data_IF_333234507201
#
_entry.id   IF_333234507201
#
_cell.length_a   1.000
_cell.length_b   1.000
_cell.length_c   1.000
_cell.angle_alpha   90.00
_cell.angle_beta   90.00
_cell.angle_gamma   90.00
#
_symmetry.space_group_name_H-M   'P 1'
#
loop_
_entity.id
_entity.type
_entity.pdbx_description
1 polymer ?
#
# COMPACT_ATOMS: atom_id res chain seq x y z
N UNK A 1 -11.62 3.32 28.93
CA UNK A 1 -11.75 4.78 28.31
C UNK A 1 -12.32 3.89 27.13
N UNK A 2 -13.60 4.70 26.63
CA UNK A 2 -14.20 4.34 25.86
C UNK A 2 -13.53 4.86 24.41
N UNK A 3 -13.74 4.23 23.51
CA UNK A 3 -12.79 3.67 22.61
C UNK A 3 -13.35 4.92 21.33
N UNK A 4 -13.99 5.11 21.52
CA UNK A 4 -14.92 6.51 20.57
C UNK A 4 -14.48 8.02 21.02
N UNK A 5 -13.23 8.30 21.20
CA UNK A 5 -12.78 9.83 20.80
C UNK A 5 -12.31 9.89 19.37
N UNK A 6 -11.89 11.54 19.46
CA UNK A 6 -11.67 11.95 18.15
C UNK A 6 -9.92 11.34 18.55
N UNK A 7 -9.31 11.62 19.66
CA UNK A 7 -7.76 11.30 19.94
C UNK A 7 -7.41 9.95 19.72
N UNK A 8 -8.26 8.91 19.71
CA UNK A 8 -8.88 7.27 19.16
C UNK A 8 -8.45 7.28 17.66
N UNK A 9 -9.85 8.41 17.05
CA UNK A 9 -9.78 8.12 15.64
C UNK A 9 -8.25 8.26 15.26
N UNK A 10 -7.96 9.82 15.73
CA UNK A 10 -6.52 10.55 14.68
C UNK A 10 -5.32 9.17 15.06
N UNK A 11 -5.41 8.21 16.03
CA UNK A 11 -4.53 7.36 16.19
C UNK A 11 -4.54 5.96 15.47
N UNK A 12 -5.75 5.72 15.53
CA UNK A 12 -6.15 5.16 13.85
C UNK A 12 -5.60 5.49 12.77
N UNK A 13 -5.99 6.96 12.58
CA UNK A 13 -5.75 7.59 11.52
C UNK A 13 -4.34 7.64 10.99
N UNK A 14 -3.41 8.18 12.16
CA UNK A 14 -1.91 7.73 11.88
C UNK A 14 -1.61 6.50 11.30
N UNK A 15 -2.05 5.35 12.15
CA UNK A 15 -1.56 4.39 11.97
C UNK A 15 -1.85 3.43 10.46
N UNK A 16 -2.76 4.03 10.04
CA UNK A 16 -3.57 3.90 8.51
C UNK A 16 -2.16 4.41 7.58
N UNK A 17 -1.93 6.00 8.27
CA UNK A 17 -1.10 6.90 7.11
C UNK A 17 0.15 6.47 7.08
N UNK A 18 0.85 5.86 7.94
CA UNK A 18 1.79 5.35 8.25
C UNK A 18 2.36 4.24 7.80
N UNK A 19 1.40 2.91 7.94
CA UNK A 19 1.45 2.05 6.63
C UNK A 19 1.10 1.94 4.95
N UNK A 20 0.37 3.29 4.66
CA UNK A 20 0.16 3.35 3.63
C UNK A 20 1.50 4.32 2.85
N UNK A 21 1.93 4.95 3.73
CA UNK A 21 3.76 5.69 3.93
C UNK A 21 4.66 4.70 2.98
N UNK A 22 4.85 3.59 4.15
CA UNK A 22 5.28 2.60 3.83
C UNK A 22 5.05 1.94 2.19
N UNK A 23 3.95 1.58 2.03
CA UNK A 23 3.54 0.81 0.95
C UNK A 23 4.56 1.65 -0.74
N UNK A 24 4.24 2.80 -0.42
CA UNK A 24 4.31 4.22 -1.42
C UNK A 24 5.50 4.50 -1.65
N UNK A 25 6.42 4.48 -0.52
CA UNK A 25 8.32 4.14 -0.54
C UNK A 25 8.67 2.68 -0.83
N UNK A 26 8.01 1.85 -0.81
CA UNK A 26 8.57 0.38 -1.52
C UNK A 26 8.09 0.74 -2.76
N UNK A 27 6.92 1.56 -3.29
CA UNK A 27 6.81 1.00 -4.86
C UNK A 27 7.29 2.08 -5.51
N UNK A 28 7.60 3.35 -5.00
CA UNK A 28 8.49 4.34 -5.53
C UNK A 28 9.67 3.40 -6.15
N UNK A 29 10.49 2.88 -4.94
CA UNK A 29 11.70 2.61 -5.18
C UNK A 29 11.89 1.63 -6.97
N UNK A 30 13.05 1.88 -7.70
CA UNK A 30 13.16 1.83 -8.84
C UNK A 30 13.22 -0.13 -9.63
N UNK A 31 12.37 -0.37 -10.51
CA UNK A 31 12.46 -1.72 -10.71
C UNK A 31 13.56 -2.57 -10.82
N UNK A 32 13.94 -3.86 -10.09
CA UNK A 32 15.01 -4.03 -9.99
C UNK A 32 16.15 -3.69 -8.66
N UNK A 33 15.92 -2.80 -8.17
CA UNK A 33 16.79 -2.46 -6.71
C UNK A 33 16.32 -2.92 -5.74
N UNK A 34 17.35 -3.18 -4.91
CA UNK A 34 17.20 -3.31 -3.32
C UNK A 34 16.62 -2.05 -2.16
N UNK A 35 15.67 -2.46 -1.64
CA UNK A 35 15.26 -1.08 -0.85
C UNK A 35 16.46 -0.83 0.79
N UNK A 36 16.97 0.06 0.76
CA UNK A 36 18.34 -0.25 1.75
C UNK A 36 17.87 1.55 2.31
N UNK A 37 18.66 1.59 3.39
CA UNK A 37 18.64 2.41 4.36
C UNK A 37 19.54 3.99 3.79
N UNK A 38 19.25 4.81 4.07
CA UNK A 38 20.10 6.42 3.49
C UNK A 38 21.44 5.87 3.52
N UNK A 39 21.46 6.20 5.05
CA UNK A 39 22.91 6.50 5.63
C UNK A 39 23.34 4.99 6.07
N UNK A 40 22.87 4.07 5.89
CA UNK A 40 23.85 2.82 5.97
C UNK A 40 24.08 1.76 4.94
N UNK A 41 22.83 1.83 3.73
CA UNK A 41 22.91 0.98 3.25
C UNK A 41 22.45 -0.28 3.39
N UNK A 42 22.29 -0.33 4.52
CA UNK A 42 21.31 -1.78 5.57
C UNK A 42 20.41 -2.26 4.37
N UNK A 43 20.14 -3.81 3.74
CA UNK A 43 19.12 -3.62 3.11
C UNK A 43 17.88 -4.21 3.95
N UNK A 44 17.43 -3.89 3.60
CA UNK A 44 15.83 -3.37 4.63
C UNK A 44 15.00 -4.86 3.16
N UNK A 45 14.72 -4.73 2.33
CA UNK A 45 13.49 -5.63 1.29
C UNK A 45 14.66 -5.78 0.30
N UNK A 46 14.36 -6.87 -0.70
CA UNK A 46 14.98 -7.37 -1.91
C UNK A 46 14.22 -6.84 -2.77
N UNK A 47 14.71 -6.74 -4.21
CA UNK A 47 13.85 -6.10 -5.17
C UNK A 47 12.74 -6.94 -5.97
N UNK A 48 12.89 -8.17 -5.50
CA UNK A 48 11.90 -9.19 -6.05
C UNK A 48 10.82 -9.47 -4.92
N UNK A 49 10.99 -9.12 -3.59
CA UNK A 49 10.08 -8.99 -2.65
C UNK A 49 9.66 -7.58 -2.34
N UNK A 50 9.92 -6.50 -2.61
CA UNK A 50 8.86 -5.03 -2.50
C UNK A 50 8.11 -4.96 -2.54
N UNK A 51 7.34 -5.62 -4.01
CA UNK A 51 5.97 -5.72 -4.70
C UNK A 51 4.87 -5.98 -3.56
N UNK A 52 5.21 -7.61 -3.23
CA UNK A 52 4.51 -8.47 -2.10
C UNK A 52 4.63 -7.87 -0.64
N UNK A 53 5.50 -6.86 0.07
CA UNK A 53 5.94 -6.21 1.15
C UNK A 53 4.79 -4.66 0.76
N UNK A 54 5.24 -3.94 -0.30
CA UNK A 54 4.22 -2.90 -0.60
C UNK A 54 2.31 -3.38 -0.50
N UNK A 55 2.14 -4.65 -0.73
CA UNK A 55 0.64 -5.23 -0.36
C UNK A 55 0.53 -5.22 0.47
N UNK A 56 1.17 -6.03 1.78
CA UNK A 56 1.03 -6.28 3.27
C UNK A 56 0.81 -5.12 3.57
N UNK A 57 1.54 -3.96 2.97
CA UNK A 57 1.79 -2.92 4.09
C UNK A 57 -0.01 -1.87 3.53
N UNK A 58 -0.01 -2.02 2.39
CA UNK A 58 -1.63 -1.52 1.49
C UNK A 58 -3.09 -2.04 2.19
N UNK A 59 -2.40 -3.54 2.49
CA UNK A 59 -3.94 -4.51 2.96
C UNK A 59 -3.86 -3.71 4.20
N UNK A 60 -2.63 -3.40 5.17
CA UNK A 60 -2.74 -3.25 6.48
C UNK A 60 -3.75 -1.78 6.70
N UNK A 61 -2.93 -0.74 5.57
CA UNK A 61 -3.56 0.60 5.72
C UNK A 61 -5.30 0.66 5.59
N UNK A 62 -5.05 -0.28 4.12
CA UNK A 62 -7.18 -0.23 3.78
C UNK A 62 -8.04 -0.86 4.94
N UNK A 63 -7.05 -1.60 5.77
CA UNK A 63 -7.61 -1.96 6.93
C UNK A 63 -8.12 -1.13 8.00
N UNK A 64 -6.83 -0.37 8.53
CA UNK A 64 -7.15 0.71 9.59
C UNK A 64 -7.85 1.70 9.22
N UNK A 65 -7.64 2.27 7.73
CA UNK A 65 -8.61 3.17 7.38
C UNK A 65 -10.00 2.69 7.29
N UNK A 66 -10.47 1.60 7.22
CA UNK A 66 -11.93 1.34 7.13
C UNK A 66 -12.70 1.56 8.67
N UNK A 67 -11.51 0.93 9.82
CA UNK A 67 -11.72 1.42 10.88
C UNK A 67 -12.03 2.51 11.16
N UNK A 68 -11.43 3.56 10.62
CA UNK A 68 -11.18 4.77 11.15
C UNK A 68 -12.70 5.32 10.77
N UNK A 69 -12.96 5.47 9.46
CA UNK A 69 -14.15 5.38 8.84
C UNK A 69 -15.30 5.25 9.76
N UNK A 70 -15.25 3.92 10.37
CA UNK A 70 -16.76 3.10 11.06
C UNK A 70 -16.35 4.17 12.35
N UNK A 71 -15.38 4.35 13.04
CA UNK A 71 -14.99 5.29 14.40
C UNK A 71 -15.65 6.87 13.98
N UNK A 72 -15.18 7.28 12.70
CA UNK A 72 -15.74 8.67 12.19
C UNK A 72 -17.24 8.69 12.55
N UNK A 73 -18.12 7.49 11.98
CA UNK A 73 -19.45 7.84 11.98
C UNK A 73 -19.73 7.90 13.14
N UNK A 74 -19.12 6.75 14.47
CA UNK A 74 -19.95 6.84 15.50
C UNK A 74 -19.59 7.60 16.36
N UNK A 75 -18.85 8.59 16.34
CA UNK A 75 -18.18 9.86 16.72
C UNK A 75 -19.43 10.77 16.18
N UNK A 76 -19.53 10.61 15.05
CA UNK A 76 -20.73 11.92 14.71
C UNK A 76 -21.94 11.85 14.79
N UNK A 77 -22.18 10.22 15.05
CA UNK A 77 -23.95 9.88 15.20
C UNK A 77 -23.75 10.22 17.08
N UNK A 78 -22.93 10.69 17.56
CA UNK A 78 -23.08 10.92 19.62
C UNK A 78 -23.48 12.80 19.42
N UNK A 79 -22.91 13.17 18.37
CA UNK A 79 -22.59 14.18 18.14
C UNK A 79 -21.48 15.06 18.41
N UNK A 80 -20.24 14.42 18.69
CA UNK A 80 -19.12 15.06 18.79
C UNK A 80 -18.54 15.50 17.51
N UNK A 81 -18.12 16.56 18.07
CA UNK A 81 -17.02 17.21 16.60
C UNK A 81 -16.35 16.35 16.34
N UNK A 82 -15.80 16.33 15.08
CA UNK A 82 -14.93 15.58 14.27
C UNK A 82 -13.20 16.26 14.06
N UNK A 83 -13.16 17.33 14.20
CA UNK A 83 -12.58 18.61 13.71
C UNK A 83 -12.12 18.49 12.38
N UNK A 84 -10.45 18.34 12.35
CA UNK A 84 -10.11 18.27 11.06
C UNK A 84 -10.14 16.61 10.45
N UNK A 85 -10.32 15.92 11.10
CA UNK A 85 -10.33 13.67 10.87
C UNK A 85 -10.91 14.05 10.03
N UNK A 86 -12.42 14.61 9.48
CA UNK A 86 -13.18 13.97 8.66
C UNK A 86 -12.27 14.56 7.15
N UNK A 87 -11.51 15.36 7.04
CA UNK A 87 -10.74 15.86 5.57
C UNK A 87 -9.25 15.01 5.90
N UNK A 88 -8.80 14.77 6.75
CA UNK A 88 -7.70 14.37 6.84
C UNK A 88 -7.96 12.54 6.46
N UNK A 89 -8.92 11.94 6.81
CA UNK A 89 -9.09 10.20 6.87
C UNK A 89 -9.50 10.30 5.02
N UNK A 90 -10.44 11.52 4.78
CA UNK A 90 -10.60 11.68 3.09
C UNK A 90 -9.34 11.74 2.52
N UNK A 91 -7.99 12.24 2.61
CA UNK A 91 -7.18 12.78 2.18
C UNK A 91 -6.54 11.35 1.79
N UNK A 92 -6.38 10.61 2.80
CA UNK A 92 -5.86 9.32 3.59
C UNK A 92 -6.39 8.61 2.27
N UNK A 93 -7.90 8.04 2.31
CA UNK A 93 -8.77 7.66 1.36
C UNK A 93 -8.47 7.98 -0.54
N UNK A 94 -7.82 9.10 -0.68
CA UNK A 94 -7.33 8.94 -1.78
C UNK A 94 -6.03 8.84 -2.01
N UNK A 95 -5.04 8.66 -1.33
CA UNK A 95 -3.76 8.09 -0.62
C UNK A 95 -3.37 6.98 -1.55
N UNK A 96 -5.26 6.17 -0.51
CA UNK A 96 -5.17 4.62 -0.70
C UNK A 96 -4.74 4.43 -2.08
N UNK A 97 -6.23 4.98 -2.60
CA UNK A 97 -6.65 4.79 -3.95
C UNK A 97 -5.64 4.88 -5.05
N UNK A 98 -4.50 5.60 -4.80
CA UNK A 98 -3.14 6.30 -5.50
C UNK A 98 -2.45 4.58 -5.51
N UNK A 99 -2.01 4.31 -4.14
CA UNK A 99 -1.34 3.48 -4.14
C UNK A 99 -2.04 2.03 -4.74
N UNK A 100 -3.60 1.64 -4.37
CA UNK A 100 -4.04 0.43 -5.22
C UNK A 100 -4.06 0.04 -6.74
N UNK A 101 -4.03 1.48 -7.30
CA UNK A 101 -3.96 2.01 -8.56
C UNK A 101 -2.59 1.54 -9.24
N UNK A 102 -1.39 1.96 -8.58
CA UNK A 102 -0.31 1.77 -8.97
C UNK A 102 0.57 0.45 -8.70
N UNK A 103 -0.14 -0.37 -7.90
CA UNK A 103 -0.34 -1.93 -7.57
C UNK A 103 -0.86 -3.23 -8.56
N UNK A 104 -2.03 -2.52 -8.91
CA UNK A 104 -3.10 -3.18 -9.91
C UNK A 104 -2.24 -3.06 -11.51
N UNK A 105 -1.60 -1.68 -12.00
CA UNK A 105 -0.57 -1.74 -13.43
C UNK A 105 0.32 -2.86 -12.88
N UNK A 106 1.09 -2.95 -11.90
CA UNK A 106 1.83 -3.92 -11.87
C UNK A 106 1.66 -5.23 -11.99
N UNK A 107 0.10 -5.58 -11.42
CA UNK A 107 -0.19 -6.88 -11.83
C UNK A 107 -0.74 -7.02 -13.56
N UNK A 108 -0.89 -6.01 -13.84
CA UNK A 108 -1.44 -5.89 -15.31
C UNK A 108 -0.11 -5.80 -16.38
N UNK A 109 0.74 -5.95 -15.56
CA UNK A 109 2.25 -5.41 -16.36
C UNK A 109 2.73 -7.35 -15.94
N UNK A 110 2.58 -7.84 -14.76
CA UNK A 110 2.98 -8.72 -14.82
C UNK A 110 2.67 -10.16 -15.72
N UNK A 111 1.20 -9.91 -15.39
CA UNK A 111 -0.12 -10.91 -16.37
C UNK A 111 0.97 -10.67 -17.81
N UNK A 112 1.30 -9.46 -18.87
CA UNK A 112 1.15 -9.31 -20.12
C UNK A 112 2.71 -10.02 -20.01
N UNK A 113 3.35 -9.96 -19.77
CA UNK A 113 4.91 -10.62 -19.15
C UNK A 113 4.79 -11.99 -19.58
N UNK A 114 3.35 -12.96 -19.04
CA UNK A 114 3.70 -14.28 -18.75
C UNK A 114 3.37 -14.49 -20.00
N UNK A 115 2.17 -13.75 -20.92
CA UNK A 115 1.99 -14.28 -22.30
C UNK A 115 2.45 -14.82 -23.24
N UNK A 116 4.03 -13.99 -23.51
CA UNK A 116 4.92 -14.30 -23.90
C UNK A 116 5.55 -15.50 -24.72
N UNK A 117 5.11 -16.39 -25.73
CA UNK A 117 5.27 -17.66 -26.06
C UNK A 117 6.55 -17.89 -26.41
N UNK A 118 7.20 -18.83 -25.54
CA UNK A 118 8.55 -19.89 -26.20
C UNK A 118 8.52 -20.82 -27.29
N UNK A 119 9.05 -19.87 -28.32
CA UNK A 119 9.22 -20.60 -29.16
C UNK A 119 10.48 -20.79 -30.34
N UNK A 120 11.37 -21.44 -29.72
CA UNK A 120 13.35 -22.07 -30.53
C UNK A 120 12.41 -23.08 -30.32
N UNK A 121 11.76 -24.31 -31.05
CA UNK A 121 12.30 -25.31 -31.30
C UNK A 121 13.39 -25.62 -32.10
N UNK A 122 14.35 -26.40 -31.28
CA UNK A 122 15.68 -26.82 -32.21
C UNK A 122 15.14 -27.85 -33.32
N UNK A 123 15.50 -27.34 -34.60
CA UNK A 123 15.50 -27.68 -35.64
C UNK A 123 16.77 -29.09 -36.04
N UNK A 124 17.39 -30.06 -35.38
CA UNK A 124 18.50 -30.67 -35.53
C UNK A 124 18.15 -31.31 -37.07
N UNK A 125 19.23 -30.72 -38.28
CA UNK A 125 19.46 -31.76 -39.05
C UNK A 125 20.74 -31.92 -39.39
N UNK A 126 19.94 -33.39 -39.99
CA UNK A 126 21.15 -34.77 -39.40
C UNK A 126 21.31 -34.72 -41.29
N UNK A 127 22.28 -34.52 -41.77
CA UNK A 127 23.34 -35.61 -42.79
C UNK A 127 24.84 -35.18 -42.55
#
# INVERSE_FOLDING_TARGET
QSPETVDFLARRRHLAEAFLLVAQELLTCPVGEDVVTSESKVLLVKSTERVDFARGYYDKARDELQEAVFLMGKIASSGQDLETEKEDVCFLATMLMGVGNTLSDLDEAASASSMKPSSSKKLKTTK
#
